data_IF_093582516880
#
_entry.id   IF_093582516880
#
_cell.length_a   1.000
_cell.length_b   1.000
_cell.length_c   1.000
_cell.angle_alpha   90.00
_cell.angle_beta   90.00
_cell.angle_gamma   90.00
#
_symmetry.space_group_name_H-M   'P 1'
#
loop_
_entity.id
_entity.type
_entity.pdbx_description
1 polymer ?
#
# COMPACT_ATOMS: atom_id res chain seq x y z
N UNK A 1 -6.88 -6.04 17.28
CA UNK A 1 -7.91 -6.82 16.27
C UNK A 1 -7.39 -6.98 15.00
N UNK A 2 -7.74 -5.03 14.26
CA UNK A 2 -7.88 -5.01 12.31
C UNK A 2 -6.49 -5.47 12.42
N UNK A 3 -5.02 -5.69 12.84
CA UNK A 3 -3.87 -5.54 12.58
C UNK A 3 -3.89 -6.92 12.68
N UNK A 4 -4.51 -7.76 13.41
CA UNK A 4 -3.96 -9.55 13.99
C UNK A 4 -4.58 -9.90 12.71
N UNK A 5 -5.51 -9.38 12.00
CA UNK A 5 -7.10 -9.51 11.01
C UNK A 5 -6.33 -9.67 10.03
N UNK A 6 -5.32 -8.33 9.38
CA UNK A 6 -4.64 -8.24 8.23
C UNK A 6 -3.46 -9.08 7.68
N UNK A 7 -2.79 -8.99 9.19
CA UNK A 7 -1.29 -10.22 9.33
C UNK A 7 -2.42 -11.56 9.09
N UNK A 8 -2.78 -11.92 9.41
CA UNK A 8 -3.56 -13.69 9.09
C UNK A 8 -4.45 -13.71 7.88
N UNK A 9 -4.76 -12.54 7.47
CA UNK A 9 -5.39 -12.35 5.49
C UNK A 9 -4.13 -12.96 4.99
N UNK A 10 -2.74 -11.89 5.09
CA UNK A 10 -1.88 -12.00 4.24
C UNK A 10 -1.33 -13.43 4.71
N UNK A 11 -1.00 -14.09 5.65
CA UNK A 11 -0.98 -15.23 5.75
C UNK A 11 -1.89 -16.95 4.84
N UNK A 12 -2.71 -16.58 5.26
CA UNK A 12 -3.94 -17.19 4.59
C UNK A 12 -4.36 -16.92 3.36
N UNK A 13 -4.51 -15.96 2.97
CA UNK A 13 -4.87 -15.83 1.16
C UNK A 13 -3.33 -15.98 0.86
N UNK A 14 -2.17 -15.34 0.89
CA UNK A 14 -0.88 -15.05 0.57
C UNK A 14 -0.71 -15.00 -1.26
N UNK A 15 -0.70 -16.28 -1.84
CA UNK A 15 -0.90 -16.30 -3.31
C UNK A 15 -2.07 -16.37 -3.88
N UNK A 16 -3.27 -16.60 -3.27
CA UNK A 16 -4.67 -16.51 -3.78
C UNK A 16 -4.98 -15.48 -3.56
N UNK A 17 -4.44 -14.51 -3.11
CA UNK A 17 -5.10 -13.27 -2.49
C UNK A 17 -5.55 -12.32 -4.18
N UNK A 18 -6.39 -11.71 -4.06
CA UNK A 18 -6.61 -11.17 -5.61
C UNK A 18 -6.55 -10.12 -5.67
N UNK A 19 -5.30 -10.09 -7.16
CA UNK A 19 -4.78 -8.94 -7.37
C UNK A 19 -5.39 -7.30 -6.65
N UNK A 20 -6.96 -7.23 -6.88
CA UNK A 20 -7.28 -6.22 -6.66
C UNK A 20 -7.46 -5.87 -5.26
N UNK A 21 -7.15 -7.03 -4.56
CA UNK A 21 -7.60 -6.67 -2.81
C UNK A 21 -5.84 -6.41 -2.32
N UNK A 22 -4.76 -6.89 -3.33
CA UNK A 22 -3.54 -6.43 -2.68
C UNK A 22 -3.52 -5.09 -3.18
N UNK A 23 -3.50 -4.78 -4.81
CA UNK A 23 -3.70 -3.57 -4.99
C UNK A 23 -4.45 -1.93 -3.85
N UNK A 24 -5.77 -2.44 -3.65
CA UNK A 24 -6.28 -1.84 -2.42
C UNK A 24 -6.12 -1.58 -1.25
N UNK A 25 -5.41 -2.65 -0.86
CA UNK A 25 -5.02 -2.44 0.22
C UNK A 25 -3.57 -1.70 0.80
N UNK A 26 -2.35 -1.61 0.01
CA UNK A 26 -1.40 -1.60 -0.48
C UNK A 26 -1.68 0.29 -0.85
N UNK A 27 -2.53 0.73 -1.82
CA UNK A 27 -3.21 1.99 -2.09
C UNK A 27 -3.47 2.85 -0.58
N UNK A 28 -4.68 2.46 -0.05
CA UNK A 28 -4.75 2.58 1.33
C UNK A 28 -3.83 2.75 2.26
N UNK A 29 -2.80 1.90 2.36
CA UNK A 29 -1.88 2.02 3.35
C UNK A 29 -0.42 3.29 3.22
N UNK A 30 -0.38 3.21 2.27
CA UNK A 30 0.23 4.18 1.56
C UNK A 30 -0.09 5.32 1.35
N UNK A 31 -1.44 5.83 1.46
CA UNK A 31 -1.83 6.93 1.70
C UNK A 31 -1.96 7.56 2.94
N UNK A 32 -2.21 6.81 3.67
CA UNK A 32 -1.82 6.50 5.33
C UNK A 32 -1.15 7.04 5.69
N UNK A 33 -0.02 5.77 5.18
CA UNK A 33 1.74 6.35 5.39
C UNK A 33 2.08 7.72 4.99
N UNK A 34 1.67 8.32 3.85
CA UNK A 34 1.91 9.70 3.43
C UNK A 34 1.17 10.54 4.52
N UNK A 35 0.05 10.25 4.95
CA UNK A 35 -0.67 11.55 5.90
C UNK A 35 -0.24 11.57 7.12
N UNK A 36 0.20 10.50 7.76
CA UNK A 36 1.02 10.18 9.14
C UNK A 36 2.62 11.14 8.61
N UNK A 37 2.89 11.33 7.78
CA UNK A 37 4.55 11.48 7.06
C UNK A 37 3.99 13.33 7.43
N UNK A 38 3.26 13.79 6.68
CA UNK A 38 2.92 14.87 6.82
C UNK A 38 2.78 15.69 8.17
N UNK A 39 1.65 14.69 8.60
CA UNK A 39 1.21 14.94 10.32
C UNK A 39 2.35 14.73 10.96
N UNK A 40 3.30 14.16 10.80
CA UNK A 40 4.64 14.11 11.57
C UNK A 40 5.42 15.71 11.80
N UNK A 41 5.06 16.46 11.07
CA UNK A 41 5.99 17.94 10.65
C UNK A 41 7.22 17.46 11.52
N UNK A 42 7.69 16.36 11.20
CA UNK A 42 9.47 16.07 11.21
C UNK A 42 9.90 16.11 9.44
N UNK A 43 11.14 16.69 9.14
CA UNK A 43 11.54 17.01 7.75
C UNK A 43 11.68 15.22 7.60
N UNK A 44 12.62 14.66 8.39
CA UNK A 44 13.26 13.28 8.04
C UNK A 44 12.12 12.49 7.70
N UNK A 45 10.77 12.45 8.62
CA UNK A 45 8.99 11.71 8.37
C UNK A 45 8.68 11.97 7.09
N UNK A 46 8.78 13.06 6.68
CA UNK A 46 8.28 13.41 5.80
C UNK A 46 8.50 13.19 4.42
N UNK A 47 10.18 13.34 4.55
CA UNK A 47 10.77 12.95 3.28
C UNK A 47 10.84 11.29 3.07
N UNK A 48 11.22 10.46 4.27
CA UNK A 48 10.95 9.28 4.06
C UNK A 48 9.58 8.38 3.65
N UNK A 49 9.01 9.06 4.44
CA UNK A 49 7.20 8.58 4.43
C UNK A 49 6.71 9.07 2.99
N UNK A 50 7.30 9.90 2.23
CA UNK A 50 6.76 10.56 0.79
C UNK A 50 7.19 9.83 0.03
N UNK A 51 8.25 9.65 -0.09
CA UNK A 51 9.18 8.97 -1.01
C UNK A 51 8.77 7.50 -0.75
N UNK A 52 8.90 6.70 0.09
CA UNK A 52 8.61 5.20 0.17
C UNK A 52 6.80 4.97 -0.35
N UNK A 53 6.50 5.60 0.55
CA UNK A 53 4.99 5.73 0.02
C UNK A 53 4.53 5.79 -1.00
N UNK A 54 5.33 7.12 -1.69
CA UNK A 54 5.53 7.68 -3.25
C UNK A 54 5.56 6.02 -3.62
N UNK A 55 6.55 5.70 -4.13
CA UNK A 55 6.97 4.60 -4.62
C UNK A 55 6.08 3.43 -4.99
N UNK A 56 5.89 2.91 -3.87
CA UNK A 56 4.50 1.69 -3.33
C UNK A 56 3.48 2.28 -4.55
N UNK A 57 2.95 3.62 -4.86
CA UNK A 57 2.16 3.91 -5.17
C UNK A 57 1.63 3.54 -6.81
N UNK A 58 3.32 4.33 -6.86
CA UNK A 58 3.68 4.23 -8.77
C UNK A 58 3.66 2.99 -8.66
N UNK A 59 4.41 2.00 -7.69
CA UNK A 59 4.10 0.50 -8.23
C UNK A 59 2.74 -0.45 -8.03
N UNK A 60 1.68 0.16 -7.29
CA UNK A 60 0.07 -0.30 -7.24
C UNK A 60 -0.28 0.50 -8.81
N UNK A 61 -0.30 1.71 -9.07
CA UNK A 61 -0.84 2.02 -10.81
C UNK A 61 -0.21 1.12 -11.27
N UNK A 62 1.34 0.44 -11.89
CA UNK A 62 1.85 -0.45 -12.68
C UNK A 62 0.68 -1.93 -12.77
N UNK A 63 0.76 -2.37 -11.32
CA UNK A 63 -0.19 -3.57 -11.37
C UNK A 63 -1.74 -3.39 -11.77
N UNK A 64 -2.14 -2.12 -11.20
CA UNK A 64 -3.75 -1.54 -12.05
C UNK A 64 -3.74 -1.60 -13.39
N UNK A 65 -2.79 -1.21 -13.83
CA UNK A 65 -2.52 -0.59 -15.15
C UNK A 65 -2.34 -2.04 -16.25
N UNK A 66 -1.57 -3.12 -15.42
CA UNK A 66 -1.24 -4.67 -15.87
C UNK A 66 -2.51 -4.84 -15.96
N UNK A 67 -2.76 -5.21 -14.85
CA UNK A 67 -4.24 -5.75 -14.96
C UNK A 67 -5.61 -5.29 -16.02
N UNK A 68 -5.59 -4.36 -16.24
CA UNK A 68 -6.36 -3.47 -17.11
C UNK A 68 -5.58 -4.51 -18.51
N UNK A 69 -4.85 -4.32 -18.57
CA UNK A 69 -4.11 -4.57 -20.28
C UNK A 69 -3.86 -6.33 -20.31
N UNK A 70 -4.11 -7.12 -19.49
CA UNK A 70 -4.17 -8.50 -18.87
C UNK A 70 -5.10 -9.35 -19.33
N UNK A 71 -6.30 -8.69 -18.84
CA UNK A 71 -7.56 -9.08 -19.69
C UNK A 71 -7.75 -10.29 -18.57
#
# INVERSE_FOLDING_TARGET
MIIISVVIFFMTKGPDASLTFIISAFSILSILGIIFAILSKQWFSITIGVLGNGIILVFAGFLLLAKGIGG
#
